data_IF_969187654002
#
_entry.id   IF_969187654002
#
_cell.length_a   1.000
_cell.length_b   1.000
_cell.length_c   1.000
_cell.angle_alpha   90.00
_cell.angle_beta   90.00
_cell.angle_gamma   90.00
#
_symmetry.space_group_name_H-M   'P 1'
#
loop_
_entity.id
_entity.type
_entity.pdbx_description
1 polymer ?
#
# COMPACT_ATOMS: atom_id res chain seq x y z
N UNK A 1 -9.50 -2.85 13.21
CA UNK A 1 -9.25 -1.68 13.72
C UNK A 1 -9.53 -1.90 15.50
N UNK A 2 -10.57 -2.24 15.87
CA UNK A 2 -11.57 -1.96 17.09
C UNK A 2 -10.37 -3.37 18.11
N UNK A 3 -9.95 -4.20 17.55
CA UNK A 3 -9.10 -5.65 18.56
C UNK A 3 -7.70 -4.95 18.61
N UNK A 4 -6.87 -3.99 17.54
CA UNK A 4 -5.65 -3.55 17.52
C UNK A 4 -5.61 -2.41 18.61
N UNK A 5 -6.57 -1.38 18.74
CA UNK A 5 -7.22 -0.46 19.63
C UNK A 5 -7.01 -1.24 21.03
N UNK A 6 -7.76 -1.94 21.41
CA UNK A 6 -8.31 -2.82 22.51
C UNK A 6 -6.65 -3.54 23.06
N UNK A 7 -5.70 -4.06 22.13
CA UNK A 7 -4.21 -4.60 22.12
C UNK A 7 -3.63 -2.99 22.56
N UNK A 8 -3.55 -1.91 21.80
CA UNK A 8 -2.82 -1.01 22.23
C UNK A 8 -3.34 -0.52 23.48
N UNK A 9 -4.70 -0.46 24.08
CA UNK A 9 -4.62 0.38 25.15
C UNK A 9 -4.34 -0.35 26.34
N UNK A 10 -4.96 -1.97 26.34
CA UNK A 10 -4.22 -3.01 27.36
C UNK A 10 -2.39 -3.16 27.52
N UNK A 11 -1.78 -2.74 26.78
CA UNK A 11 -0.54 -3.25 26.71
C UNK A 11 0.50 -1.58 26.54
N UNK A 12 -0.24 -0.75 26.67
CA UNK A 12 0.46 0.33 26.41
C UNK A 12 1.06 1.15 25.56
N UNK A 13 1.12 -0.05 24.24
CA UNK A 13 1.69 0.46 22.83
C UNK A 13 1.35 1.43 21.80
N UNK A 14 2.08 2.03 21.02
CA UNK A 14 1.29 2.96 19.99
C UNK A 14 -0.07 2.03 19.38
N UNK A 15 -1.04 2.69 18.64
CA UNK A 15 -1.77 2.53 18.16
C UNK A 15 -1.04 1.96 16.69
N UNK A 16 -0.53 2.63 16.34
CA UNK A 16 0.64 2.19 14.57
C UNK A 16 1.76 0.87 15.45
N UNK A 17 2.12 0.64 16.51
CA UNK A 17 2.74 -0.73 16.76
C UNK A 17 1.37 -1.86 16.81
N UNK A 18 0.62 -1.64 17.31
CA UNK A 18 -0.42 -2.56 17.38
C UNK A 18 -1.09 -2.58 15.90
N UNK A 19 -1.41 -1.89 15.32
CA UNK A 19 -2.16 -2.43 13.73
C UNK A 19 -0.48 -3.01 13.15
N UNK A 20 0.72 -2.75 13.02
CA UNK A 20 1.73 -3.56 12.37
C UNK A 20 1.68 -4.40 12.62
N UNK A 21 1.71 -4.83 13.98
CA UNK A 21 2.03 -6.36 14.61
C UNK A 21 0.58 -7.18 14.01
N UNK A 22 -0.58 -6.39 13.96
CA UNK A 22 -1.67 -7.59 13.78
C UNK A 22 -2.05 -7.56 11.57
N UNK A 23 -1.59 -6.70 10.90
CA UNK A 23 -1.71 -6.28 9.84
C UNK A 23 -0.39 -7.25 9.15
N UNK A 24 1.25 -6.96 9.65
CA UNK A 24 2.39 -7.38 9.18
C UNK A 24 2.43 -6.43 7.78
N UNK A 25 2.38 -5.16 7.87
CA UNK A 25 2.33 -3.98 7.48
C UNK A 25 2.46 -2.89 8.43
N UNK A 26 3.10 -1.84 7.73
CA UNK A 26 3.57 0.05 7.96
C UNK A 26 2.34 -0.03 7.79
N UNK A 27 1.97 0.71 8.98
CA UNK A 27 0.85 2.28 9.45
C UNK A 27 1.52 3.32 10.04
N UNK A 28 0.08 4.12 9.77
CA UNK A 28 0.23 5.75 9.84
C UNK A 28 -1.09 5.66 11.27
N UNK A 29 -0.85 6.36 11.82
CA UNK A 29 -2.21 6.99 12.87
C UNK A 29 -1.91 8.39 12.96
N UNK A 30 -3.30 8.50 13.32
CA UNK A 30 -3.95 10.39 13.70
C UNK A 30 -4.75 10.20 14.39
N UNK A 31 -4.75 10.86 15.63
CA UNK A 31 -5.25 11.00 16.95
C UNK A 31 -5.38 12.53 16.79
N UNK A 32 -6.92 12.89 17.04
CA UNK A 32 -7.67 14.04 16.96
C UNK A 32 -8.60 14.04 17.86
N UNK A 33 -8.43 15.57 18.66
CA UNK A 33 -9.87 15.55 19.51
C UNK A 33 -11.00 16.02 18.87
N UNK A 34 -11.01 16.51 17.96
CA UNK A 34 -12.49 16.83 17.43
C UNK A 34 -12.16 16.14 15.81
N UNK A 35 -13.35 15.84 15.15
CA UNK A 35 -13.41 15.51 14.10
C UNK A 35 -13.10 16.01 12.77
N UNK A 36 -12.64 15.32 11.94
CA UNK A 36 -11.42 15.81 10.81
C UNK A 36 -11.79 15.11 9.24
N UNK A 37 -11.30 15.88 8.44
CA UNK A 37 -11.54 15.33 6.85
C UNK A 37 -10.23 14.95 6.85
N UNK A 38 -10.23 13.62 5.92
CA UNK A 38 -8.51 13.20 6.19
C UNK A 38 -8.93 12.53 4.10
N UNK A 39 -8.09 13.21 3.17
CA UNK A 39 -8.09 12.20 1.73
C UNK A 39 -6.60 11.63 1.97
N UNK A 40 -6.65 10.63 2.23
CA UNK A 40 -5.10 9.66 1.90
C UNK A 40 -5.11 8.48 0.87
N UNK A 41 -3.82 8.39 0.37
CA UNK A 41 -3.47 7.27 -0.11
C UNK A 41 -3.17 5.99 0.66
N UNK A 42 -3.62 4.73 0.63
CA UNK A 42 -3.28 3.73 1.45
C UNK A 42 -3.21 2.34 1.05
N UNK A 43 -3.08 1.52 1.34
CA UNK A 43 -2.24 0.38 0.45
C UNK A 43 -3.49 -0.95 0.89
N UNK A 44 -3.78 -1.21 -0.04
CA UNK A 44 -5.00 -2.30 -0.09
C UNK A 44 -6.49 -1.86 0.59
N UNK A 45 -6.71 -2.71 1.60
CA UNK A 45 -8.50 -2.11 1.76
C UNK A 45 -7.91 -1.55 3.31
N UNK A 46 -7.00 -1.48 3.76
CA UNK A 46 -6.52 -1.04 5.17
C UNK A 46 -6.50 0.08 5.52
N UNK A 47 -7.85 1.06 5.96
CA UNK A 47 -7.58 2.20 6.57
C UNK A 47 -9.03 1.87 7.21
N UNK A 48 -8.85 2.76 8.55
CA UNK A 48 -10.47 3.00 8.83
C UNK A 48 -10.40 4.02 9.94
N UNK A 49 -11.41 5.06 10.35
CA UNK A 49 -11.57 6.34 11.30
C UNK A 49 -12.31 5.85 12.05
N UNK A 50 -12.14 5.62 13.26
CA UNK A 50 -13.41 5.29 14.69
C UNK A 50 -12.90 6.58 15.48
N UNK A 51 -14.43 6.59 16.37
CA UNK A 51 -14.28 7.80 17.21
C UNK A 51 -14.77 6.68 18.44
N UNK A 52 -13.96 7.02 19.38
CA UNK A 52 -14.00 6.20 20.46
C UNK A 52 -13.74 7.55 21.59
N UNK A 53 -14.69 7.39 23.03
CA UNK A 53 -14.66 8.59 24.26
C UNK A 53 -14.74 9.79 23.58
N UNK A 54 -15.40 10.04 22.39
CA UNK A 54 -15.22 11.83 21.68
C UNK A 54 -14.30 12.36 20.81
N UNK A 55 -13.28 10.84 20.79
CA UNK A 55 -12.00 11.54 20.12
C UNK A 55 -11.93 10.75 18.76
N UNK A 56 -10.99 11.60 17.59
CA UNK A 56 -11.12 10.18 16.48
C UNK A 56 -9.89 10.38 15.86
N UNK A 57 -9.91 9.14 15.84
CA UNK A 57 -8.67 8.05 15.28
C UNK A 57 -9.12 7.78 13.85
N UNK A 58 -8.06 7.62 13.37
CA UNK A 58 -7.48 7.59 11.78
C UNK A 58 -6.37 6.17 12.11
N UNK A 59 -6.28 5.66 11.22
CA UNK A 59 -5.19 4.38 10.92
C UNK A 59 -5.45 4.18 9.60
N UNK A 60 -3.99 3.82 8.93
CA UNK A 60 -4.33 3.39 7.59
C UNK A 60 -2.68 2.85 7.25
N UNK A 61 -2.81 1.78 6.34
CA UNK A 61 -1.45 1.19 5.79
C UNK A 61 -1.05 2.06 5.22
N UNK A 62 0.46 2.30 5.58
CA UNK A 62 1.44 3.19 4.85
C UNK A 62 1.62 2.61 3.33
N UNK A 63 0.85 3.24 2.26
CA UNK A 63 1.55 3.19 0.66
C UNK A 63 2.77 2.72 0.31
N UNK A 64 2.97 1.04 0.11
CA UNK A 64 4.37 0.84 -0.76
C UNK A 64 4.42 1.46 -1.52
N UNK A 65 5.28 1.79 -2.04
CA UNK A 65 6.02 1.95 -3.26
C UNK A 65 5.46 1.77 -4.61
N UNK A 66 4.75 1.96 -5.78
CA UNK A 66 4.09 1.84 -6.92
C UNK A 66 5.48 0.56 -7.55
N UNK A 67 5.32 -0.82 -7.77
CA UNK A 67 6.58 -1.02 -8.46
C UNK A 67 6.74 -0.41 -9.96
N UNK A 68 7.85 -0.17 -10.35
CA UNK A 68 8.19 0.99 -11.46
C UNK A 68 7.67 0.13 -13.04
N UNK A 69 6.77 0.64 -13.54
CA UNK A 69 6.34 -0.16 -14.41
C UNK A 69 7.28 0.16 -15.59
N UNK A 70 7.81 -0.97 -16.69
CA UNK A 70 8.51 -0.58 -17.52
C UNK A 70 7.43 -0.40 -18.92
N UNK A 71 7.09 0.56 -19.42
CA UNK A 71 6.70 0.63 -21.35
C UNK A 71 7.16 -0.02 -22.22
N UNK A 72 6.87 -0.40 -22.68
CA UNK A 72 7.53 -1.14 -24.07
C UNK A 72 6.45 -0.50 -25.03
N UNK A 73 6.99 -0.15 -25.79
CA UNK A 73 6.17 0.13 -27.36
C UNK A 73 5.84 -1.22 -28.02
N UNK A 74 4.63 -1.17 -28.21
CA UNK A 74 4.06 -2.45 -29.14
C UNK A 74 4.68 -2.96 -30.30
N UNK A 75 5.47 -1.76 -31.23
CA UNK A 75 5.96 -2.53 -32.21
C UNK A 75 7.40 -3.37 -31.88
N UNK A 76 8.02 -2.82 -31.04
CA UNK A 76 9.39 -3.78 -30.40
C UNK A 76 8.82 -5.20 -29.72
N UNK A 77 7.58 -4.86 -28.94
CA UNK A 77 7.09 -6.21 -28.36
C UNK A 77 6.93 -7.52 -29.23
N UNK A 78 6.25 -6.43 -30.34
CA UNK A 78 6.19 -7.93 -31.39
C UNK A 78 6.68 -8.44 -32.63
N UNK A 79 7.96 -7.29 -32.65
CA UNK A 79 9.21 -7.42 -33.30
C UNK A 79 10.36 -8.60 -32.90
N UNK A 80 10.05 -8.41 -31.27
CA UNK A 80 11.17 -9.74 -30.71
C UNK A 80 12.23 -8.62 -30.20
N UNK A 81 12.51 -7.19 -30.81
CA UNK A 81 13.38 -6.47 -29.96
C UNK A 81 13.25 -6.48 -28.68
N UNK A 82 12.40 -6.32 -27.75
CA UNK A 82 12.03 -6.04 -26.67
C UNK A 82 12.46 -7.62 -25.65
N UNK A 83 13.24 -8.64 -26.53
CA UNK A 83 13.14 -9.97 -25.57
C UNK A 83 14.14 -9.92 -24.78
N UNK A 84 15.57 -8.91 -24.74
CA UNK A 84 16.26 -8.94 -23.89
C UNK A 84 15.88 -7.92 -22.90
N UNK A 85 14.94 -7.43 -22.97
CA UNK A 85 13.90 -6.59 -21.59
C UNK A 85 13.50 -7.92 -20.58
N UNK A 86 13.19 -9.08 -21.26
CA UNK A 86 12.76 -9.50 -20.36
C UNK A 86 13.58 -10.80 -19.42
N UNK A 87 14.81 -10.95 -20.19
CA UNK A 87 15.38 -12.13 -19.64
C UNK A 87 16.16 -11.21 -17.76
N UNK A 88 15.27 -11.62 -17.00
CA UNK A 88 15.85 -11.87 -15.61
C UNK A 88 16.04 -13.22 -15.03
N UNK A 89 17.48 -13.14 -14.77
CA UNK A 89 18.46 -13.71 -14.47
C UNK A 89 17.87 -14.56 -13.06
N UNK A 90 16.51 -15.19 -12.96
CA UNK A 90 15.81 -15.84 -12.11
C UNK A 90 15.61 -15.25 -10.53
N UNK A 91 15.80 -14.15 -10.81
CA UNK A 91 15.37 -13.05 -9.20
C UNK A 91 13.89 -13.12 -8.99
N UNK A 92 13.04 -13.37 -8.23
CA UNK A 92 11.53 -14.10 -8.22
C UNK A 92 10.30 -12.78 -7.90
N UNK A 93 11.21 -11.14 -8.25
CA UNK A 93 9.95 -10.40 -8.89
C UNK A 93 9.92 -10.23 -10.44
N UNK A 94 9.15 -10.87 -11.23
CA UNK A 94 8.83 -10.67 -12.09
C UNK A 94 8.93 -9.44 -12.60
N UNK A 95 8.97 -8.21 -13.59
CA UNK A 95 8.66 -6.88 -13.45
C UNK A 95 7.48 -6.93 -14.33
N UNK A 96 6.84 -6.29 -13.95
CA UNK A 96 5.78 -5.78 -14.93
C UNK A 96 5.58 -4.73 -16.04
N UNK A 97 5.03 -5.51 -17.01
CA UNK A 97 4.76 -4.66 -17.81
C UNK A 97 3.71 -3.79 -18.87
N UNK A 98 3.61 -2.71 -19.11
CA UNK A 98 2.89 -2.24 -19.73
C UNK A 98 2.96 -2.04 -21.33
N UNK A 99 2.43 -2.76 -22.04
CA UNK A 99 2.51 -2.80 -23.46
C UNK A 99 1.80 -1.48 -24.51
N UNK A 100 2.08 -0.73 -25.03
CA UNK A 100 1.70 0.41 -25.17
C UNK A 100 1.90 0.97 -26.96
N UNK A 101 0.81 1.09 -27.78
CA UNK A 101 0.91 1.03 -28.91
C UNK A 101 -0.50 0.86 -29.87
N UNK A 102 -0.32 1.18 -31.03
CA UNK A 102 -1.27 0.60 -32.17
C UNK A 102 -1.39 -0.63 -32.33
N UNK A 103 -2.19 -1.61 -31.87
CA UNK A 103 -2.02 -2.98 -32.70
C UNK A 103 -2.36 -2.86 -33.94
N UNK A 104 -2.01 -3.47 -34.66
CA UNK A 104 -1.11 -4.00 -36.09
C UNK A 104 -1.99 -5.67 -36.22
#
# INVERSE_FOLDING_TARGET
MEMAYIAAKSEGISLCNATEEKFKTSFETIAAHRDFVAKVNFAGDLNCKIEIDGKFILAYATPQNEKEVNIIDANSFFSGDADELFDTNGTESKPTYIVYGPIR
#
